data_IF_844606366918
#
_entry.id   IF_844606366918
#
_cell.length_a   1.000
_cell.length_b   1.000
_cell.length_c   1.000
_cell.angle_alpha   90.00
_cell.angle_beta   90.00
_cell.angle_gamma   90.00
#
_symmetry.space_group_name_H-M   'P 1'
#
loop_
_entity.id
_entity.type
_entity.pdbx_description
1 polymer ?
#
# COMPACT_ATOMS: atom_id res chain seq x y z
N UNK A 1 -4.17 -2.22 -6.69
CA UNK A 1 -4.23 -1.30 -6.11
C UNK A 1 -4.05 -1.72 -4.49
N UNK A 2 -5.29 -2.60 -4.05
CA UNK A 2 -5.22 -2.85 -2.30
C UNK A 2 -3.60 -3.58 -2.13
N UNK A 3 -3.04 -4.22 -2.68
CA UNK A 3 -1.30 -4.46 -1.87
C UNK A 3 -0.60 -3.53 -2.42
N UNK A 4 -0.82 -1.69 -2.83
CA UNK A 4 0.11 -0.92 -3.04
C UNK A 4 -0.22 -0.63 -1.97
N UNK A 5 -1.71 -0.15 -1.61
CA UNK A 5 -2.30 0.93 -0.67
C UNK A 5 -1.66 0.19 0.66
N UNK A 6 -1.75 -1.03 0.73
CA UNK A 6 -1.50 -1.94 2.32
C UNK A 6 0.33 -1.50 2.61
N UNK A 7 0.50 -2.03 1.67
CA UNK A 7 2.11 -1.30 1.67
C UNK A 7 2.84 -0.42 2.32
N UNK A 8 1.88 0.73 1.42
CA UNK A 8 2.71 2.28 1.48
C UNK A 8 1.82 2.61 3.02
N UNK A 9 0.70 2.22 3.48
CA UNK A 9 0.07 2.76 4.11
C UNK A 9 0.84 1.82 5.87
N UNK A 10 1.20 0.83 5.97
CA UNK A 10 2.26 -0.33 6.69
C UNK A 10 3.29 0.28 6.75
N UNK A 11 4.44 1.09 6.03
CA UNK A 11 5.60 1.50 5.85
C UNK A 11 5.50 3.23 6.13
N UNK A 12 4.20 4.23 6.26
CA UNK A 12 3.82 5.71 6.99
C UNK A 12 3.56 5.04 8.14
N UNK A 13 3.20 4.26 8.28
CA UNK A 13 2.81 4.07 9.98
C UNK A 13 3.88 3.46 10.46
N UNK A 14 4.47 2.54 10.00
CA UNK A 14 5.73 2.35 10.90
C UNK A 14 7.06 3.27 10.97
N UNK A 15 7.38 4.26 10.17
CA UNK A 15 7.68 6.07 9.41
C UNK A 15 7.72 6.15 11.18
N UNK A 16 6.36 6.79 11.23
CA UNK A 16 5.54 7.62 12.09
C UNK A 16 5.63 6.27 13.57
N UNK A 17 6.49 6.06 13.58
CA UNK A 17 5.71 4.64 15.07
C UNK A 17 6.38 5.53 16.47
N UNK A 18 7.37 6.70 16.76
CA UNK A 18 7.38 6.95 17.26
C UNK A 18 6.39 8.03 17.47
N UNK A 19 5.85 8.84 16.91
CA UNK A 19 4.83 9.67 16.75
C UNK A 19 3.82 9.01 17.70
N UNK A 20 3.46 8.20 17.14
CA UNK A 20 1.99 7.25 17.25
C UNK A 20 2.44 6.74 19.10
N UNK A 21 3.85 6.24 19.49
CA UNK A 21 3.73 6.43 20.81
C UNK A 21 3.96 7.53 21.86
N UNK A 22 4.50 8.65 21.63
CA UNK A 22 4.00 9.72 22.16
C UNK A 22 3.05 10.60 22.30
N UNK A 23 2.28 10.07 21.24
CA UNK A 23 0.54 10.31 21.14
C UNK A 23 -0.37 9.73 22.27
N UNK A 24 0.22 7.99 21.81
CA UNK A 24 -0.07 6.92 22.66
C UNK A 24 0.11 7.47 24.26
N UNK A 25 1.12 7.90 24.66
CA UNK A 25 1.82 8.13 25.99
C UNK A 25 1.44 9.30 26.50
N UNK A 26 0.86 10.63 25.53
CA UNK A 26 0.27 11.51 26.06
C UNK A 26 -1.44 11.04 26.68
N UNK A 27 -1.49 10.01 26.17
CA UNK A 27 -3.54 9.32 26.72
C UNK A 27 -4.24 10.02 25.79
N UNK A 28 -3.93 9.71 23.87
CA UNK A 28 -4.49 9.66 23.49
C UNK A 28 -5.35 8.34 22.93
N UNK A 29 -6.65 8.71 22.75
CA UNK A 29 -7.17 7.05 22.09
C UNK A 29 -6.64 6.37 20.63
N UNK A 30 -6.69 5.09 20.72
CA UNK A 30 -6.53 4.55 19.50
C UNK A 30 -7.24 4.99 18.50
N UNK A 31 -7.84 5.14 18.79
CA UNK A 31 -9.33 5.48 17.60
C UNK A 31 -9.06 6.92 17.16
N UNK A 32 -8.59 8.02 17.96
CA UNK A 32 -8.40 9.85 17.29
C UNK A 32 -6.57 9.23 17.19
N UNK A 33 -6.07 8.09 17.40
CA UNK A 33 -4.92 8.07 16.02
C UNK A 33 -4.94 7.29 15.53
N UNK A 34 -5.36 6.62 15.02
CA UNK A 34 -5.88 5.83 13.71
C UNK A 34 -6.71 6.63 12.45
N UNK A 35 -7.71 7.64 13.63
CA UNK A 35 -8.79 8.85 12.56
C UNK A 35 -7.58 9.29 11.31
N UNK A 36 -6.29 9.95 11.71
CA UNK A 36 -5.45 10.93 11.28
C UNK A 36 -5.04 9.99 10.26
N UNK A 37 -4.77 8.66 10.27
CA UNK A 37 -4.31 8.09 8.75
C UNK A 37 -5.61 7.68 8.00
N UNK A 38 -6.61 7.55 8.88
CA UNK A 38 -7.88 7.36 8.39
C UNK A 38 -8.17 8.32 7.30
N UNK A 39 -8.43 9.57 8.14
CA UNK A 39 -8.84 10.66 7.02
C UNK A 39 -7.81 11.19 6.08
N UNK A 40 -6.36 10.95 5.96
CA UNK A 40 -5.35 10.51 4.95
C UNK A 40 -5.70 9.98 4.07
N UNK A 41 -5.99 8.86 4.05
CA UNK A 41 -6.36 7.71 3.24
C UNK A 41 -7.49 8.31 2.76
N UNK A 42 -8.18 8.74 3.40
CA UNK A 42 -9.75 8.99 2.72
C UNK A 42 -9.52 9.87 1.46
N UNK A 43 -8.92 11.22 1.92
CA UNK A 43 -8.62 12.35 1.15
C UNK A 43 -7.56 11.79 0.36
N UNK A 44 -6.56 10.96 0.55
CA UNK A 44 -5.99 10.90 -1.06
C UNK A 44 -6.59 9.79 -2.00
N UNK A 45 -7.69 9.04 -1.54
CA UNK A 45 -8.76 7.76 -2.40
C UNK A 45 -9.68 8.51 -2.77
N UNK A 46 -10.38 9.98 -2.75
CA UNK A 46 -11.08 10.90 -2.61
C UNK A 46 -10.36 11.62 -4.31
N UNK A 47 -9.54 12.17 -3.92
CA UNK A 47 -8.76 12.97 -4.68
C UNK A 47 -8.49 12.18 -6.02
N UNK A 48 -7.72 11.23 -5.53
CA UNK A 48 -7.21 10.04 -6.62
C UNK A 48 -8.47 9.53 -7.80
N UNK A 49 -9.18 9.26 -6.84
CA UNK A 49 -10.84 8.68 -7.43
C UNK A 49 -11.51 10.33 -8.90
N UNK A 50 -11.40 11.11 -7.67
CA UNK A 50 -11.92 12.29 -8.73
C UNK A 50 -11.28 12.27 -10.12
N UNK A 51 -9.57 12.52 -10.15
CA UNK A 51 -8.53 12.65 -10.86
C UNK A 51 -8.23 11.83 -11.92
N UNK A 52 -8.56 10.41 -11.14
CA UNK A 52 -9.26 9.75 -12.43
C UNK A 52 -9.83 8.95 -13.44
N UNK A 53 -10.87 9.41 -12.89
CA UNK A 53 -12.34 9.87 -13.32
C UNK A 53 -12.12 10.35 -14.68
N UNK A 54 -11.63 11.89 -14.28
CA UNK A 54 -11.80 12.88 -15.24
C UNK A 54 -10.67 12.65 -15.78
N UNK A 55 -9.60 12.20 -15.91
CA UNK A 55 -8.18 11.62 -16.61
C UNK A 55 -8.79 10.57 -17.72
N UNK A 56 -9.55 9.60 -17.08
CA UNK A 56 -9.60 8.60 -17.78
C UNK A 56 -10.94 8.58 -18.67
N UNK A 57 -11.69 9.04 -18.45
CA UNK A 57 -13.11 9.83 -19.25
C UNK A 57 -13.07 10.38 -20.01
N UNK A 58 -11.85 11.77 -20.34
CA UNK A 58 -11.38 12.75 -20.66
C UNK A 58 -10.61 12.04 -21.72
N UNK A 59 -9.41 12.22 -21.33
CA UNK A 59 -7.71 11.75 -22.22
C UNK A 59 -7.87 10.76 -22.96
N UNK A 60 -8.09 9.02 -22.39
CA UNK A 60 -8.03 7.93 -22.77
C UNK A 60 -8.61 7.94 -24.22
N UNK A 61 -10.10 8.55 -23.82
CA UNK A 61 -10.95 7.96 -25.34
C UNK A 61 -10.37 8.77 -26.52
N UNK A 62 -10.33 9.87 -26.04
CA UNK A 62 -9.76 11.44 -27.19
C UNK A 62 -8.49 10.39 -27.53
N UNK A 63 -7.14 9.85 -26.82
CA UNK A 63 -6.30 9.45 -27.48
C UNK A 63 -6.36 8.20 -28.33
N UNK A 64 -7.33 7.17 -27.94
CA UNK A 64 -7.23 6.27 -28.71
C UNK A 64 -8.43 6.35 -29.99
N UNK A 65 -9.82 7.55 -30.12
CA UNK A 65 -9.89 7.93 -30.89
C UNK A 65 -9.08 8.40 -31.79
N UNK A 66 -8.13 9.24 -31.46
CA UNK A 66 -7.23 9.95 -32.63
C UNK A 66 -6.32 8.89 -32.96
N UNK A 67 -5.87 7.93 -32.36
CA UNK A 67 -4.85 6.45 -32.79
C UNK A 67 -5.65 5.99 -34.13
N UNK A 68 -7.01 5.61 -33.61
CA UNK A 68 -7.64 4.79 -34.63
C UNK A 68 -7.78 5.80 -35.88
N UNK A 69 -8.46 6.99 -35.93
CA UNK A 69 -8.40 7.86 -36.61
C UNK A 69 -7.39 8.06 -37.52
N UNK A 70 -6.11 7.56 -37.27
CA UNK A 70 -5.34 7.38 -38.52
C UNK A 70 -5.45 6.22 -39.75
N UNK A 71 -6.16 5.37 -38.59
CA UNK A 71 -5.76 3.87 -38.94
C UNK A 71 -7.50 3.32 -39.91
N UNK A 72 -8.74 4.14 -39.58
CA UNK A 72 -9.66 4.19 -40.04
C UNK A 72 -10.50 5.98 -40.51
N UNK A 73 -10.60 6.01 -41.86
CA UNK A 73 -10.87 7.13 -42.45
C UNK A 73 -12.49 7.64 -42.21
N UNK A 74 -13.15 6.44 -41.75
CA UNK A 74 -14.53 6.72 -41.74
C UNK A 74 -15.74 6.46 -40.56
N UNK A 75 -14.41 7.13 -39.26
CA UNK A 75 -15.00 6.98 -37.78
C UNK A 75 -16.00 8.52 -37.25
N UNK A 76 -16.47 8.96 -38.63
CA UNK A 76 -17.66 10.09 -37.89
C UNK A 76 -18.74 9.34 -37.18
N UNK A 77 -18.48 9.81 -35.64
CA UNK A 77 -19.89 10.21 -34.86
C UNK A 77 -19.67 9.12 -34.16
N UNK A 78 -18.81 8.65 -33.14
CA UNK A 78 -18.86 7.96 -31.97
C UNK A 78 -19.00 8.50 -31.12
N UNK A 79 -20.68 8.63 -30.61
CA UNK A 79 -20.54 8.74 -29.10
C UNK A 79 -20.06 8.01 -28.02
N UNK A 80 -19.21 9.37 -27.46
CA UNK A 80 -18.88 8.59 -25.64
C UNK A 80 -19.56 8.33 -24.93
N UNK A 81 -20.41 7.46 -24.44
CA UNK A 81 -21.19 7.36 -23.58
C UNK A 81 -20.07 7.31 -21.95
N UNK A 82 -20.83 8.10 -21.01
CA UNK A 82 -20.22 8.84 -19.93
C UNK A 82 -20.69 7.54 -19.18
N UNK A 83 -20.10 6.18 -18.43
CA UNK A 83 -20.34 4.94 -17.63
C UNK A 83 -20.42 5.40 -16.46
N UNK A 84 -21.09 6.28 -15.76
CA UNK A 84 -20.91 6.93 -14.41
C UNK A 84 -20.74 6.00 -13.34
N UNK A 85 -21.82 4.67 -13.84
CA UNK A 85 -21.75 3.69 -12.94
C UNK A 85 -20.50 2.90 -12.62
N UNK A 86 -20.40 2.25 -13.80
CA UNK A 86 -18.88 1.85 -13.60
C UNK A 86 -17.86 2.72 -13.00
N UNK A 87 -17.68 4.31 -13.13
CA UNK A 87 -16.87 4.80 -12.22
C UNK A 87 -16.65 4.94 -10.82
N UNK A 88 -18.25 5.00 -10.80
CA UNK A 88 -18.94 4.71 -8.93
C UNK A 88 -18.37 3.51 -8.50
N UNK A 89 -18.55 2.84 -9.04
CA UNK A 89 -18.59 1.09 -8.49
C UNK A 89 -16.87 0.67 -8.65
N UNK A 90 -16.26 1.11 -9.34
CA UNK A 90 -14.69 0.95 -9.27
C UNK A 90 -13.94 2.48 -8.24
N UNK A 91 -14.69 3.37 -7.77
CA UNK A 91 -13.92 4.24 -6.81
C UNK A 91 -14.37 3.60 -5.51
N UNK A 92 -15.82 3.24 -5.43
CA UNK A 92 -16.38 2.58 -3.98
C UNK A 92 -15.39 1.24 -3.65
N UNK A 93 -15.16 0.35 -4.88
CA UNK A 93 -14.26 -0.87 -4.13
C UNK A 93 -12.69 -0.07 -4.09
N UNK A 94 -12.03 0.31 -4.63
CA UNK A 94 -10.54 1.66 -4.53
C UNK A 94 -11.05 1.96 -3.12
N UNK A 95 -11.56 2.79 -2.49
CA UNK A 95 -12.55 3.36 -0.92
C UNK A 95 -12.06 2.52 -0.11
N UNK A 96 -12.79 0.65 -0.31
CA UNK A 96 -12.76 -0.06 0.71
C UNK A 96 -11.88 -0.89 0.88
N UNK A 97 -10.99 -1.21 0.09
CA UNK A 97 -9.42 -1.52 -0.50
C UNK A 97 -8.86 -1.21 0.63
N UNK A 98 -8.74 0.57 0.21
CA UNK A 98 -7.60 1.35 0.91
C UNK A 98 -7.89 1.43 2.65
N UNK A 99 -8.93 1.89 2.66
CA UNK A 99 -9.59 1.50 3.88
C UNK A 99 -9.33 0.45 4.57
N UNK A 100 -9.78 -0.73 4.55
CA UNK A 100 -9.53 -1.96 4.97
C UNK A 100 -8.06 -2.39 4.82
N UNK A 101 -7.27 -1.72 3.91
CA UNK A 101 -5.79 -1.71 3.99
C UNK A 101 -5.10 -0.71 5.13
N UNK A 102 -5.73 0.21 5.27
CA UNK A 102 -5.37 1.74 6.48
C UNK A 102 -5.43 0.62 7.73
N UNK A 103 -7.01 0.11 8.05
CA UNK A 103 -7.17 0.13 9.29
C UNK A 103 -6.20 -1.61 9.61
N UNK A 104 -6.11 -2.21 8.99
CA UNK A 104 -5.02 -3.40 9.47
C UNK A 104 -3.71 -2.82 9.83
N UNK A 105 -3.24 -1.92 8.91
CA UNK A 105 -1.57 -1.15 9.09
C UNK A 105 -1.64 -0.63 10.47
N UNK A 106 -2.99 -0.11 10.72
CA UNK A 106 -2.93 0.89 11.70
C UNK A 106 -3.59 0.30 12.90
N UNK A 107 -4.03 -1.03 12.99
CA UNK A 107 -4.53 -1.75 14.20
C UNK A 107 -3.01 -2.79 14.30
N UNK A 108 -2.40 -3.04 14.13
CA UNK A 108 -1.30 -3.60 14.22
C UNK A 108 0.00 -3.12 14.97
N UNK A 109 0.08 -1.58 14.66
CA UNK A 109 0.96 -0.89 15.43
C UNK A 109 0.36 -0.41 16.46
N UNK A 110 -0.85 0.00 16.74
CA UNK A 110 -1.64 0.21 17.57
C UNK A 110 -1.82 -0.55 19.05
N UNK A 111 -1.48 -1.91 18.34
CA UNK A 111 -1.90 -2.68 19.71
C UNK A 111 -0.85 -2.59 20.26
N UNK A 112 0.39 -2.35 19.52
CA UNK A 112 1.52 -2.51 20.59
C UNK A 112 2.02 -1.59 21.78
N UNK A 113 2.33 -1.80 22.45
CA UNK A 113 2.40 -0.75 23.97
C UNK A 113 3.55 0.73 23.47
N UNK A 114 3.07 1.70 24.13
CA UNK A 114 4.23 2.89 23.90
C UNK A 114 5.53 3.01 23.92
N UNK A 115 6.00 1.71 24.79
CA UNK A 115 7.24 2.07 25.42
C UNK A 115 8.12 0.78 23.78
N UNK A 116 7.26 0.15 23.17
CA UNK A 116 7.80 -0.67 22.23
C UNK A 116 7.60 0.07 20.71
N UNK A 117 6.65 1.06 20.84
CA UNK A 117 6.56 1.73 19.89
C UNK A 117 7.86 3.11 19.65
N UNK A 118 8.63 3.32 20.65
CA UNK A 118 9.51 4.34 20.91
C UNK A 118 10.56 3.82 20.73
N UNK A 119 11.05 2.39 20.79
CA UNK A 119 11.89 2.05 21.12
C UNK A 119 12.16 1.43 19.25
N UNK A 120 13.63 1.87 18.47
CA UNK A 120 14.12 1.25 17.42
C UNK A 120 13.52 -0.09 16.76
N UNK A 121 13.15 -0.61 15.71
CA UNK A 121 12.13 -2.23 15.69
C UNK A 121 14.13 -2.46 15.94
N UNK A 122 13.81 -4.05 16.65
CA UNK A 122 14.62 -4.98 16.75
C UNK A 122 14.77 -5.71 15.70
N UNK A 123 16.07 -6.02 15.32
CA UNK A 123 16.81 -6.21 14.07
C UNK A 123 15.80 -7.80 13.82
N UNK A 124 15.29 -7.96 13.27
CA UNK A 124 14.42 -9.40 12.37
C UNK A 124 15.17 -10.45 13.16
N UNK A 125 14.99 -10.80 13.80
CA UNK A 125 15.76 -11.89 14.04
C UNK A 125 15.75 -13.41 12.83
N UNK A 126 16.97 -13.41 12.10
CA UNK A 126 17.11 -14.07 11.06
C UNK A 126 16.70 -15.71 10.96
N UNK A 127 15.39 -15.50 9.99
CA UNK A 127 14.64 -16.86 9.82
C UNK A 127 15.65 -18.06 9.56
N UNK A 128 15.67 -19.21 10.01
CA UNK A 128 16.56 -20.38 9.65
C UNK A 128 16.36 -20.49 8.09
N UNK A 129 17.49 -20.16 7.37
CA UNK A 129 17.57 -20.16 6.04
C UNK A 129 16.62 -21.62 5.36
N UNK A 130 16.47 -21.78 4.69
CA UNK A 130 16.15 -23.14 4.33
C UNK A 130 17.09 -24.00 3.84
N UNK A 131 18.40 -23.64 3.43
CA UNK A 131 19.73 -24.49 3.52
C UNK A 131 20.52 -24.83 4.64
N UNK A 132 19.62 -24.35 5.64
CA UNK A 132 20.04 -24.62 7.43
C UNK A 132 19.74 -26.05 7.81
N UNK A 133 18.20 -26.60 6.60
CA UNK A 133 17.06 -27.04 7.41
C UNK A 133 18.06 -28.55 6.51
N UNK A 134 19.42 -28.73 5.62
CA UNK A 134 19.91 -29.70 5.35
C UNK A 134 21.30 -30.00 5.51
N UNK A 135 21.19 -30.25 7.02
CA UNK A 135 22.41 -30.81 7.35
C UNK A 135 23.77 -30.88 7.02
N UNK A 136 23.77 -31.67 5.68
CA UNK A 136 24.68 -32.58 5.19
C UNK A 136 25.11 -31.29 4.60
N UNK A 137 24.66 -30.32 3.82
CA UNK A 137 25.65 -29.19 2.77
C UNK A 137 26.44 -28.22 3.98
N UNK A 138 24.78 -28.12 5.02
CA UNK A 138 25.30 -26.78 5.82
C UNK A 138 27.11 -27.16 6.41
N UNK A 139 26.83 -28.14 6.91
CA UNK A 139 28.20 -28.72 7.33
C UNK A 139 29.52 -28.74 6.79
N UNK A 140 29.38 -28.63 5.49
CA UNK A 140 30.26 -28.66 4.08
C UNK A 140 30.84 -27.47 3.76
N UNK A 141 29.87 -26.46 4.25
CA UNK A 141 29.98 -24.71 3.87
C UNK A 141 30.84 -24.03 4.95
N UNK A 142 31.99 -23.59 4.12
CA UNK A 142 32.99 -22.33 4.65
C UNK A 142 32.29 -21.03 5.32
N UNK A 143 32.56 -20.41 6.33
CA UNK A 143 31.88 -19.53 7.04
C UNK A 143 31.47 -17.90 6.74
N UNK A 144 32.33 -17.68 5.39
CA UNK A 144 31.96 -16.61 4.05
C UNK A 144 30.68 -17.23 3.50
N UNK A 145 30.26 -18.28 3.34
CA UNK A 145 29.17 -19.05 2.43
C UNK A 145 28.02 -18.86 3.19
N UNK A 146 28.13 -19.66 4.54
CA UNK A 146 27.32 -19.63 5.40
C UNK A 146 26.59 -18.16 6.07
N UNK A 147 27.76 -16.86 6.30
CA UNK A 147 27.49 -15.73 6.39
C UNK A 147 26.64 -15.24 5.61
N UNK A 148 26.98 -15.23 4.29
CA UNK A 148 26.36 -14.53 2.86
C UNK A 148 24.91 -15.13 3.21
N UNK A 149 24.76 -16.73 3.17
CA UNK A 149 23.45 -17.14 2.86
C UNK A 149 22.02 -16.77 4.06
N UNK A 150 22.94 -16.63 4.84
CA UNK A 150 21.99 -16.04 6.27
C UNK A 150 22.15 -14.38 6.39
N UNK A 151 22.49 -13.79 5.42
CA UNK A 151 22.82 -12.35 5.06
C UNK A 151 21.66 -11.93 3.86
N UNK A 152 21.51 -13.08 3.30
CA UNK A 152 20.27 -12.57 1.93
C UNK A 152 19.11 -12.30 2.36
N UNK A 153 18.41 -11.66 1.91
CA UNK A 153 17.04 -11.20 2.59
C UNK A 153 15.54 -12.42 2.15
#
# INVERSE_FOLDING_TARGET
AALISLTTMTRMVEEERTQIGTLKALGYSKSSIAGKYVFYALLATVGGSVLGVLAGEKIFPYVIIDAYRIMYQHMDGMVLDYQLDHALVASLVALFCTMAGTLSACGKELASTPAVLMRPPAPKEGKRVFLERIGFIWKHLSFSWKSTVRNHP
#
